data_IF_231192582451
#
_entry.id   IF_231192582451
#
_cell.length_a   1.000
_cell.length_b   1.000
_cell.length_c   1.000
_cell.angle_alpha   90.00
_cell.angle_beta   90.00
_cell.angle_gamma   90.00
#
_symmetry.space_group_name_H-M   'P 1'
#
loop_
_entity.id
_entity.type
_entity.pdbx_description
1 polymer ?
#
# COMPACT_ATOMS: atom_id res chain seq x y z
N UNK A 1 -13.28 6.58 -4.55
CA UNK A 1 -11.90 6.03 -3.31
C UNK A 1 -11.16 4.77 -4.15
N UNK A 2 -10.02 4.69 -4.49
CA UNK A 2 -9.67 3.26 -4.61
C UNK A 2 -8.54 3.32 -4.51
N UNK A 3 -8.09 2.16 -3.91
CA UNK A 3 -7.08 1.58 -3.53
C UNK A 3 -6.20 0.65 -4.10
N UNK A 4 -4.82 0.96 -3.52
CA UNK A 4 -3.77 0.25 -4.05
C UNK A 4 -2.84 -0.41 -2.84
N UNK A 5 -2.82 -1.85 -3.21
CA UNK A 5 -1.92 -2.63 -1.97
C UNK A 5 -0.74 -3.14 -2.61
N UNK A 6 0.71 -2.84 -2.35
CA UNK A 6 1.66 -2.84 -3.13
C UNK A 6 2.44 -4.16 -1.71
N UNK A 7 3.60 -5.20 -2.42
CA UNK A 7 3.96 -5.91 -1.13
C UNK A 7 4.92 -5.13 -0.56
N UNK A 8 5.39 -3.85 -0.80
CA UNK A 8 7.01 -3.48 -0.20
C UNK A 8 6.31 -1.84 -0.51
N UNK A 9 7.27 -1.11 0.53
CA UNK A 9 7.06 0.52 0.32
C UNK A 9 7.79 1.12 -1.39
N UNK A 10 8.69 0.39 -1.69
CA UNK A 10 9.55 0.88 -2.63
C UNK A 10 8.55 0.86 -3.93
N UNK A 11 7.62 -0.18 -4.18
CA UNK A 11 6.61 -0.50 -5.38
C UNK A 11 5.38 0.33 -4.92
N UNK A 12 5.13 0.44 -3.72
CA UNK A 12 3.88 1.55 -3.52
C UNK A 12 4.43 2.81 -3.70
N UNK A 13 5.69 3.24 -3.45
CA UNK A 13 5.80 4.86 -4.03
C UNK A 13 6.20 5.06 -5.15
N UNK A 14 6.73 4.01 -6.48
CA UNK A 14 6.08 3.81 -7.79
C UNK A 14 5.03 4.37 -8.39
N UNK A 15 4.41 3.52 -7.66
CA UNK A 15 2.72 3.66 -8.27
C UNK A 15 2.22 4.80 -7.93
N UNK A 16 2.26 5.11 -6.38
CA UNK A 16 1.95 6.65 -6.10
C UNK A 16 1.92 7.55 -7.26
N UNK A 17 3.16 7.76 -7.48
CA UNK A 17 4.17 8.66 -8.26
C UNK A 17 2.95 8.75 -9.43
N UNK A 18 2.45 7.55 -10.34
CA UNK A 18 2.10 7.49 -11.52
C UNK A 18 0.60 8.26 -11.18
N UNK A 19 0.00 7.41 -10.31
CA UNK A 19 -1.55 7.36 -10.14
C UNK A 19 -1.83 8.69 -9.74
N UNK A 20 -1.05 10.17 -9.16
CA UNK A 20 -1.33 11.14 -8.25
C UNK A 20 -1.32 11.24 -7.23
N UNK A 21 -0.94 9.68 -6.48
CA UNK A 21 -0.96 10.39 -4.65
C UNK A 21 0.52 10.36 -4.24
N UNK A 22 0.52 12.03 -4.03
CA UNK A 22 1.71 12.53 -3.36
C UNK A 22 1.13 12.79 -1.92
N UNK A 23 0.54 13.29 -1.63
CA UNK A 23 0.61 13.22 0.03
C UNK A 23 0.99 12.14 0.73
N UNK A 24 2.13 11.84 1.57
CA UNK A 24 2.29 10.95 2.67
C UNK A 24 1.77 11.31 3.95
N UNK A 25 1.12 9.58 4.52
CA UNK A 25 0.47 9.48 5.58
C UNK A 25 1.56 8.33 6.10
N UNK A 26 1.13 8.01 7.36
CA UNK A 26 1.36 6.93 8.20
C UNK A 26 1.03 5.63 7.59
N UNK A 27 1.83 4.77 6.78
CA UNK A 27 1.40 3.77 6.06
C UNK A 27 1.09 3.47 5.20
N UNK A 28 0.72 4.88 4.42
CA UNK A 28 0.45 5.04 3.35
C UNK A 28 0.32 6.01 2.33
N UNK A 29 0.32 6.66 1.15
CA UNK A 29 -0.20 7.52 0.46
C UNK A 29 -1.09 7.57 -0.17
N UNK A 30 -1.64 9.53 -0.25
CA UNK A 30 -3.03 9.35 -0.54
C UNK A 30 -3.25 10.65 -1.63
N UNK A 31 -3.56 10.97 -2.83
CA UNK A 31 -4.11 12.18 -3.42
C UNK A 31 -4.26 11.89 -5.15
N UNK A 32 -5.62 12.61 -5.80
CA UNK A 32 -5.66 12.06 -7.44
C UNK A 32 -7.11 11.12 -7.16
N UNK A 33 -7.88 11.09 -6.29
CA UNK A 33 -8.94 9.70 -5.63
C UNK A 33 -8.50 8.41 -5.52
N UNK A 34 -7.17 8.25 -5.15
CA UNK A 34 -6.24 6.88 -5.06
C UNK A 34 -5.83 6.99 -3.29
N UNK A 35 -5.74 6.00 -2.80
CA UNK A 35 -5.14 5.77 -1.50
C UNK A 35 -3.66 4.55 -2.07
N UNK A 36 -2.56 4.70 -1.96
CA UNK A 36 -1.49 3.70 -2.08
C UNK A 36 -1.19 3.48 -0.86
N UNK A 37 -1.09 1.78 -0.53
CA UNK A 37 -0.16 1.50 0.59
C UNK A 37 0.59 -0.25 0.44
N UNK A 38 1.20 -0.49 1.58
CA UNK A 38 1.64 -1.73 1.06
C UNK A 38 1.83 -2.31 1.89
N UNK A 39 2.07 -3.72 2.03
CA UNK A 39 2.35 -4.89 3.10
C UNK A 39 4.16 -4.91 3.36
N UNK A 40 4.55 -5.72 4.39
CA UNK A 40 6.20 -5.78 4.33
C UNK A 40 5.73 -7.19 4.22
N UNK A 41 5.80 -8.30 2.97
CA UNK A 41 5.50 -9.32 2.69
C UNK A 41 4.24 -10.17 3.37
N UNK A 42 4.21 -11.25 4.09
CA UNK A 42 3.08 -11.82 4.39
C UNK A 42 2.56 -10.73 5.51
N UNK A 43 0.93 -10.19 5.34
CA UNK A 43 0.32 -10.20 6.88
C UNK A 43 -0.29 -10.71 7.97
N UNK A 44 -0.55 -11.85 6.85
CA UNK A 44 -1.19 -13.33 7.58
C UNK A 44 -0.57 -14.43 7.22
N UNK A 45 -0.33 -15.73 8.59
CA UNK A 45 -0.04 -16.58 8.09
C UNK A 45 -1.25 -17.54 8.41
N UNK A 46 -1.01 -18.69 8.36
CA UNK A 46 -2.34 -20.00 8.93
C UNK A 46 -1.91 -20.10 10.18
N UNK A 47 -3.23 -20.49 10.30
CA UNK A 47 -2.88 -20.98 12.00
C UNK A 47 -2.13 -22.07 12.40
N UNK A 48 -1.69 -22.23 13.30
CA UNK A 48 -1.35 -23.43 13.45
C UNK A 48 -2.66 -24.46 14.18
N UNK A 49 -2.76 -26.10 14.10
CA UNK A 49 -3.77 -26.96 14.86
C UNK A 49 -3.60 -26.66 16.02
N UNK A 50 -4.79 -27.28 16.83
CA UNK A 50 -5.31 -27.42 18.33
C UNK A 50 -4.60 -29.10 18.50
#
# INVERSE_FOLDING_TARGET
MKVCIAEKPSVARDIAAIVGATSKKDGYMEGNGWTVTWAFGHLVGLAMPE
#
